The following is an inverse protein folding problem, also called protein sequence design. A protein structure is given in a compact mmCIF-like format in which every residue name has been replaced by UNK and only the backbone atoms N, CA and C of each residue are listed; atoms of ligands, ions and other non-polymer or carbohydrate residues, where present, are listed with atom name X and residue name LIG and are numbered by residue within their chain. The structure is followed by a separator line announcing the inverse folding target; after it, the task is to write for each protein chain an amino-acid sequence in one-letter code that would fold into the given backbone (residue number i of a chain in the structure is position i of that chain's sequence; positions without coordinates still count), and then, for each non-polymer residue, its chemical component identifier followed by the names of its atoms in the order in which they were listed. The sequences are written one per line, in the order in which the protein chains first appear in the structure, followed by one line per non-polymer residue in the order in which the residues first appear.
data_IF_636583803036
#
_entry.id   IF_636583803036
#
_cell.length_a   1.000
_cell.length_b   1.000
_cell.length_c   1.000
_cell.angle_alpha   90.00
_cell.angle_beta   90.00
_cell.angle_gamma   90.00
#
_symmetry.space_group_name_H-M   'P 1'
#
loop_
_entity.id
_entity.type
_entity.pdbx_description
1 polymer ?
#
# COMPACT_ATOMS: atom_id res chain seq x y z
N UNK A 1 8.26 -12.27 -3.98
CA UNK A 1 7.62 -12.99 -4.31
C UNK A 1 7.49 -14.57 -3.69
N UNK A 2 8.55 -14.81 -3.64
CA UNK A 2 8.45 -16.62 -2.99
C UNK A 2 8.64 -16.65 -1.45
N UNK A 3 8.26 -15.53 -1.06
CA UNK A 3 8.54 -15.62 0.26
C UNK A 3 7.15 -15.09 1.02
N UNK A 4 6.10 -14.77 0.13
CA UNK A 4 4.66 -15.26 -0.06
C UNK A 4 4.05 -13.96 0.88
N UNK A 5 4.48 -13.02 1.21
CA UNK A 5 3.69 -12.53 1.75
C UNK A 5 2.42 -11.89 2.20
N UNK A 6 2.21 -11.47 2.89
CA UNK A 6 0.54 -11.20 2.72
C UNK A 6 -0.16 -9.81 2.65
N UNK A 7 -0.70 -9.70 1.55
CA UNK A 7 -1.50 -8.18 1.53
C UNK A 7 -2.58 -7.80 2.03
N UNK A 8 -2.38 -6.68 2.84
CA UNK A 8 -3.88 -6.27 3.23
C UNK A 8 -4.14 -5.18 3.02
N UNK A 9 -5.73 -4.32 3.44
CA UNK A 9 -5.93 -3.28 3.32
C UNK A 9 -5.85 -2.37 5.00
N UNK A 10 -5.45 -1.26 5.37
CA UNK A 10 -5.86 -0.78 6.39
C UNK A 10 -6.25 1.07 5.84
N UNK A 11 -7.49 0.94 6.42
CA UNK A 11 -8.21 2.43 6.57
C UNK A 11 -7.08 3.45 7.49
N UNK A 12 -6.51 4.62 7.02
CA UNK A 12 -6.28 5.19 8.04
C UNK A 12 -6.96 6.94 7.43
N UNK A 13 -6.65 7.90 8.41
CA UNK A 13 -7.64 9.15 8.70
C UNK A 13 -6.29 10.24 7.76
N UNK A 14 -6.89 11.37 7.36
CA UNK A 14 -6.19 12.43 6.98
C UNK A 14 -5.11 12.80 7.75
N UNK A 15 -5.49 12.62 9.10
CA UNK A 15 -4.62 13.17 10.13
C UNK A 15 -2.93 12.44 10.27
N UNK A 16 -3.18 10.97 10.32
CA UNK A 16 -2.40 9.99 10.10
C UNK A 16 -1.73 9.97 8.95
N UNK A 17 -1.66 10.33 7.86
CA UNK A 17 -1.47 10.24 6.58
C UNK A 17 0.00 11.48 6.54
N UNK A 18 -0.95 12.93 7.21
CA UNK A 18 -0.08 14.00 7.53
C UNK A 18 0.76 14.03 8.71
N UNK A 19 0.69 13.29 9.55
CA UNK A 19 1.98 12.58 10.15
C UNK A 19 3.02 11.75 9.87
N UNK A 20 2.69 11.17 8.94
CA UNK A 20 3.45 10.01 8.08
C UNK A 20 3.38 10.31 6.22
N UNK A 21 4.04 11.76 6.12
CA UNK A 21 3.70 12.17 4.91
C UNK A 21 5.15 11.11 3.48
N UNK A 22 6.12 10.48 4.63
CA UNK A 22 6.39 9.35 3.52
C UNK A 22 5.93 8.56 2.71
N UNK A 23 4.71 8.34 3.11
CA UNK A 23 3.42 6.98 2.82
C UNK A 23 3.12 7.49 1.21
N UNK A 24 3.14 8.90 0.80
CA UNK A 24 3.05 9.40 -0.62
C UNK A 24 4.30 9.53 -1.23
N UNK A 25 4.56 8.06 -1.93
CA UNK A 25 5.86 8.17 -2.41
C UNK A 25 5.88 8.29 -4.34
N UNK A 26 4.26 8.54 -4.70
CA UNK A 26 4.23 9.49 -6.03
C UNK A 26 4.16 10.53 -6.05
N UNK A 27 4.99 11.30 -6.99
CA UNK A 27 5.37 12.20 -7.51
C UNK A 27 4.63 13.20 -8.09
N UNK A 28 3.03 12.17 -8.34
CA UNK A 28 2.48 13.40 -9.80
C UNK A 28 0.83 12.94 -9.01
N UNK A 29 0.49 12.10 -8.02
CA UNK A 29 -0.54 11.77 -7.79
C UNK A 29 -0.77 11.80 -5.91
N UNK A 30 -0.85 12.38 -5.47
CA UNK A 30 -1.93 12.71 -4.12
C UNK A 30 -2.91 12.02 -4.40
N UNK A 31 -3.04 11.14 -2.97
CA UNK A 31 -4.63 10.47 -2.22
C UNK A 31 -5.61 11.84 -2.33
N UNK A 32 -6.86 11.81 -2.78
CA UNK A 32 -7.75 12.73 -2.02
C UNK A 32 -7.77 12.83 -0.58
N UNK A 33 -7.70 14.24 -0.49
CA UNK A 33 -7.71 14.47 0.93
C UNK A 33 -9.09 14.95 1.57
N UNK A 34 -9.46 14.45 2.88
CA UNK A 34 -10.82 14.81 3.33
C UNK A 34 -12.22 13.93 3.52
N UNK A 35 -11.75 13.30 2.67
CA UNK A 35 -12.89 12.29 2.56
C UNK A 35 -13.02 11.18 4.50
N UNK A 36 -12.16 11.52 4.93
CA UNK A 36 -11.94 10.81 6.41
C UNK A 36 -11.25 9.61 6.26
N UNK A 37 -11.30 9.17 5.06
CA UNK A 37 -10.41 7.59 5.11
C UNK A 37 -9.86 7.76 3.60
N UNK A 38 -8.62 7.40 4.30
CA UNK A 38 -7.66 6.68 2.64
C UNK A 38 -7.10 5.41 3.00
N UNK A 39 -7.21 4.76 1.90
CA UNK A 39 -7.34 2.98 1.71
C UNK A 39 -5.74 3.39 1.75
N UNK A 40 -4.78 2.57 2.77
CA UNK A 40 -3.43 2.23 2.34
C UNK A 40 -3.71 0.55 1.93
N UNK A 41 -2.80 0.12 1.02
CA UNK A 41 -2.66 -0.90 0.58
C UNK A 41 -1.24 -1.07 1.68
N UNK A 42 -1.13 -2.67 2.68
CA UNK A 42 0.10 -3.33 3.23
C UNK A 42 0.43 -4.38 2.74
N UNK A 43 1.92 -4.68 2.57
CA UNK A 43 2.47 -6.03 2.48
C UNK A 43 3.39 -6.37 3.40
N UNK A 44 3.49 -7.60 3.48
CA UNK A 44 3.82 -8.00 4.70
C UNK A 44 3.16 -7.95 5.89
N UNK A 45 3.95 -8.99 6.90
CA UNK A 45 2.83 -8.85 8.51
C UNK A 45 3.14 -7.23 9.09
N UNK A 46 1.93 -6.53 9.33
CA UNK A 46 2.09 -5.35 9.81
C UNK A 46 2.98 -4.48 8.71
N UNK A 47 2.71 -4.68 7.86
CA UNK A 47 3.46 -3.87 6.47
C UNK A 47 4.77 -3.68 6.90
N UNK A 48 5.69 -4.39 7.02
CA UNK A 48 7.21 -4.91 7.52
C UNK A 48 8.11 -5.13 5.76
N UNK A 49 7.09 -4.79 4.87
CA UNK A 49 7.47 -4.72 3.44
C UNK A 49 7.33 -3.15 2.89
N UNK A 50 6.24 -3.11 2.77
CA UNK A 50 5.42 -1.48 2.31
C UNK A 50 4.32 -1.18 2.95
N UNK A 51 4.05 0.22 2.47
CA UNK A 51 2.62 0.40 2.83
C UNK A 51 2.44 1.82 2.10
N UNK A 52 1.52 2.02 1.17
CA UNK A 52 0.95 2.77 0.30
C UNK A 52 -0.44 2.88 0.26
N UNK A 53 -0.75 4.40 -0.08
CA UNK A 53 -2.43 5.01 -0.29
C UNK A 53 -2.29 4.35 -2.03
N UNK A 54 -3.16 3.48 -1.96
CA UNK A 54 -4.16 2.97 -3.45
C UNK A 54 -5.02 2.50 -3.32
N UNK A 55 -6.08 3.45 -4.51
CA UNK A 55 -7.16 2.56 -4.71
C UNK A 55 -7.83 1.62 -5.87
N UNK A 56 -6.28 0.86 -6.39
CA UNK A 56 -6.51 -0.53 -6.97
C UNK A 56 -6.72 -1.82 -6.45
N UNK A 57 -7.05 -2.36 -7.18
CA UNK A 57 -7.36 -3.98 -6.68
C UNK A 57 -5.66 -4.93 -6.68
N UNK A 58 -6.16 -5.61 -5.79
CA UNK A 58 -4.61 -6.34 -5.45
C UNK A 58 -5.31 -7.68 -5.37
N UNK A 59 -4.10 -8.32 -5.22
CA UNK A 59 -4.28 -9.83 -4.92
C UNK A 59 -3.49 -10.42 -3.53
N UNK A 60 -3.91 -11.53 -2.82
CA UNK A 60 -3.88 -11.54 -1.26
C UNK A 60 -2.73 -11.42 -0.86
N UNK A 61 -1.55 -12.36 -1.65
CA UNK A 61 -0.22 -12.32 -1.58
C UNK A 61 0.72 -12.03 -2.43
N UNK A 62 2.02 -11.72 -1.91
CA UNK A 62 2.95 -11.92 -3.39
C UNK A 62 3.14 -12.56 -3.95
N UNK A 63 3.02 -14.42 -3.72
CA UNK A 63 2.79 -15.25 -4.13
C UNK A 63 1.95 -15.72 -5.29
N UNK A 64 1.08 -14.69 -5.82
CA UNK A 64 -0.14 -14.55 -6.57
C UNK A 64 0.65 -13.72 -7.97
N UNK A 65 1.39 -13.17 -7.54
CA UNK A 65 2.13 -12.37 -8.69
C UNK A 65 2.91 -13.59 -9.64
N UNK A 66 3.45 -14.39 -9.14
CA UNK A 66 4.33 -15.34 -10.00
C UNK A 66 5.72 -14.50 -10.20
N UNK A 67 6.63 -15.60 -10.80
CA UNK A 67 8.05 -15.31 -11.37
C UNK A 67 8.08 -13.86 -11.93
N UNK A 68 8.89 -12.60 -11.34
CA UNK A 68 9.10 -11.64 -12.01
C UNK A 68 10.47 -11.31 -12.54
N UNK A 69 10.34 -11.02 -14.69
CA UNK A 69 11.51 -11.37 -15.03
C UNK A 69 11.56 -9.59 -15.39
N UNK A 70 13.09 -9.09 -14.70
CA UNK A 70 13.74 -7.42 -15.62
C UNK A 70 14.78 -8.37 -16.79
N UNK A 71 14.09 -7.13 -17.86
CA UNK A 71 15.02 -7.36 -19.18
C UNK A 71 15.81 -5.79 -18.96
#
# INVERSE_FOLDING_TARGET
VRADHPIFVRLISDGELAANPGLVRSKNVRPPVGTGKIRLVCIGDNASVDSQPCGGTHVKSTGEVGEIHIG
#
